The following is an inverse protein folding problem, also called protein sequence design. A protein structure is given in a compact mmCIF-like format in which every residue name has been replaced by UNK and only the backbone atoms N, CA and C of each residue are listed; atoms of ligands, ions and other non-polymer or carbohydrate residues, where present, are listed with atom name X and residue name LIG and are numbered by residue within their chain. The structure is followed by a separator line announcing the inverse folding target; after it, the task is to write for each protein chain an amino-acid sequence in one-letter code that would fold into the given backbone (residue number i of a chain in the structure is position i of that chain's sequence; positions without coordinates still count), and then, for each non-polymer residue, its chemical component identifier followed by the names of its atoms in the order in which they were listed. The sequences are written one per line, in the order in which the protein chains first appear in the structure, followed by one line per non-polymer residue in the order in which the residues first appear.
data_IF_895267846979
#
_entry.id   IF_895267846979
#
_cell.length_a   1.000
_cell.length_b   1.000
_cell.length_c   1.000
_cell.angle_alpha   90.00
_cell.angle_beta   90.00
_cell.angle_gamma   90.00
#
_symmetry.space_group_name_H-M   'P 1'
#
loop_
_entity.id
_entity.type
_entity.pdbx_description
1 polymer ?
#
# COMPACT_ATOMS: atom_id res chain seq x y z
N UNK A 1 -12.16 -8.97 28.74
CA UNK A 1 -12.10 -9.78 27.64
C UNK A 1 -12.37 -8.75 26.68
N UNK A 2 -13.73 -7.89 26.41
CA UNK A 2 -14.16 -7.21 25.32
C UNK A 2 -12.73 -5.76 24.62
N UNK A 3 -12.39 -5.71 25.49
CA UNK A 3 -10.67 -4.80 25.26
C UNK A 3 -10.01 -5.17 24.06
N UNK A 4 -9.56 -6.67 25.14
CA UNK A 4 -8.73 -7.35 24.15
C UNK A 4 -8.94 -7.65 22.87
N UNK A 5 -10.26 -8.70 22.83
CA UNK A 5 -11.00 -8.69 21.40
C UNK A 5 -10.66 -7.38 20.59
N UNK A 6 -11.04 -5.56 21.28
CA UNK A 6 -10.89 -5.11 19.73
C UNK A 6 -9.35 -4.93 19.62
N UNK A 7 -8.92 -5.09 20.74
CA UNK A 7 -7.09 -4.56 20.47
C UNK A 7 -6.75 -5.77 19.35
N UNK A 8 -7.44 -6.86 19.09
CA UNK A 8 -6.90 -8.03 18.41
C UNK A 8 -7.45 -7.49 17.03
N UNK A 9 -8.79 -7.39 16.86
CA UNK A 9 -8.81 -7.22 15.46
C UNK A 9 -8.34 -5.93 15.09
N UNK A 10 -8.05 -4.52 15.85
CA UNK A 10 -7.57 -3.46 15.18
C UNK A 10 -5.75 -4.17 14.85
N UNK A 11 -5.13 -4.88 15.68
CA UNK A 11 -3.71 -5.33 15.49
C UNK A 11 -4.05 -6.49 13.91
N UNK A 12 -5.12 -7.05 13.31
CA UNK A 12 -5.24 -7.72 12.30
C UNK A 12 -5.11 -6.93 11.23
N UNK A 13 -6.11 -5.19 11.29
CA UNK A 13 -6.35 -4.58 10.20
C UNK A 13 -4.72 -3.77 10.07
N UNK A 14 -4.38 -4.04 11.04
CA UNK A 14 -2.87 -2.93 11.13
C UNK A 14 -2.35 -3.50 9.95
N UNK A 15 -2.30 -5.17 10.36
CA UNK A 15 -1.44 -6.19 9.39
C UNK A 15 -1.65 -6.34 7.67
N UNK A 16 -3.12 -6.55 8.19
CA UNK A 16 -3.58 -6.24 6.42
C UNK A 16 -3.13 -4.98 5.73
N UNK A 17 -3.36 -3.65 6.77
CA UNK A 17 -2.65 -2.33 6.15
C UNK A 17 -1.36 -2.25 5.70
N UNK A 18 -0.60 -2.76 6.38
CA UNK A 18 0.99 -2.99 6.47
C UNK A 18 1.27 -3.99 5.37
N UNK A 19 1.09 -5.01 5.11
CA UNK A 19 0.74 -5.74 3.54
C UNK A 19 0.35 -5.22 2.61
N UNK A 20 -0.61 -3.72 2.19
CA UNK A 20 -1.09 -3.11 1.52
C UNK A 20 -0.06 -2.27 0.91
N UNK A 21 0.77 -1.73 1.89
CA UNK A 21 1.78 -0.56 2.07
C UNK A 21 2.90 -1.29 0.77
N UNK A 22 3.36 -2.41 1.31
CA UNK A 22 4.43 -2.93 0.92
C UNK A 22 4.32 -3.41 -0.49
N UNK A 23 2.82 -4.23 -0.73
CA UNK A 23 2.88 -4.19 -1.98
C UNK A 23 2.38 -2.74 -2.80
N UNK A 24 2.25 -2.00 -2.77
CA UNK A 24 1.78 -0.84 -3.39
C UNK A 24 3.35 0.07 -3.48
N UNK A 25 4.20 0.11 -2.28
CA UNK A 25 5.61 0.51 -2.50
C UNK A 25 6.58 -0.11 -3.20
N UNK A 26 6.14 -1.79 -3.62
CA UNK A 26 7.27 -2.58 -4.40
C UNK A 26 6.64 -2.37 -5.95
N UNK A 27 5.21 -2.11 -6.15
CA UNK A 27 4.44 -1.62 -7.56
C UNK A 27 4.92 -0.02 -7.77
N UNK A 28 5.33 0.88 -7.13
CA UNK A 28 5.49 1.95 -6.47
C UNK A 28 7.22 2.36 -7.65
N UNK A 29 8.06 1.43 -6.53
CA UNK A 29 9.12 1.35 -7.22
C UNK A 29 9.80 0.72 -8.28
N UNK A 30 9.23 -0.25 -8.93
CA UNK A 30 8.97 -0.98 -10.07
C UNK A 30 9.03 -0.06 -11.54
N UNK A 31 7.89 0.48 -11.29
CA UNK A 31 6.89 1.95 -11.84
C UNK A 31 7.93 3.07 -12.41
N UNK A 32 8.59 3.47 -11.23
CA UNK A 32 9.25 4.94 -10.77
C UNK A 32 10.46 4.79 -11.79
N UNK A 33 11.18 3.33 -11.69
CA UNK A 33 12.33 2.81 -12.04
C UNK A 33 12.34 2.63 -13.64
N UNK A 34 11.28 1.98 -14.02
CA UNK A 34 10.48 1.91 -15.71
C UNK A 34 10.55 3.41 -16.18
N UNK A 35 10.30 4.05 -15.62
CA UNK A 35 9.69 5.80 -16.16
C UNK A 35 11.19 6.70 -16.28
N UNK A 36 12.27 6.33 -14.96
CA UNK A 36 13.68 6.64 -15.43
C UNK A 36 14.41 6.25 -15.84
N UNK A 37 14.62 4.97 -16.24
CA UNK A 37 15.34 4.40 -17.29
C UNK A 37 14.28 4.80 -18.61
N UNK A 38 13.22 5.06 -18.70
CA UNK A 38 12.68 5.40 -20.04
C UNK A 38 13.45 6.90 -20.52
N UNK A 39 13.37 7.87 -19.26
CA UNK A 39 14.06 9.29 -19.72
C UNK A 39 15.86 9.27 -19.84
N UNK A 40 16.35 8.36 -18.78
CA UNK A 40 17.39 8.27 -19.37
C UNK A 40 18.14 7.47 -21.15
N UNK A 41 17.10 6.80 -21.33
CA UNK A 41 17.49 6.47 -23.04
C UNK A 41 17.40 7.81 -23.96
N UNK A 42 16.98 8.60 -23.20
CA UNK A 42 16.96 9.97 -24.35
C UNK A 42 17.40 10.90 -23.55
N UNK A 43 17.78 11.60 -22.57
CA UNK A 43 17.96 12.80 -21.86
C UNK A 43 19.10 11.96 -21.02
N UNK A 44 19.57 13.61 -20.29
CA UNK A 44 20.93 13.31 -19.32
C UNK A 44 19.69 13.66 -18.37
N UNK A 45 19.18 13.08 -17.37
CA UNK A 45 18.56 12.93 -16.37
C UNK A 45 19.73 12.96 -14.80
N UNK A 46 19.61 13.39 -13.89
CA UNK A 46 20.35 13.47 -12.98
C UNK A 46 19.72 13.30 -11.05
N UNK A 47 20.31 13.22 -10.62
CA UNK A 47 19.58 13.06 -8.74
C UNK A 47 18.59 14.10 -9.07
N UNK A 48 18.17 15.34 -9.11
CA UNK A 48 16.77 15.92 -9.01
C UNK A 48 15.85 15.43 -9.74
N UNK A 49 15.89 15.51 -10.87
CA UNK A 49 14.82 14.61 -11.97
C UNK A 49 14.43 13.32 -10.88
N UNK A 50 15.52 12.14 -10.47
CA UNK A 50 14.70 10.87 -9.81
C UNK A 50 14.59 10.91 -9.05
N UNK A 51 14.82 12.27 -7.61
CA UNK A 51 13.92 12.45 -6.42
C UNK A 51 12.10 12.94 -6.71
N UNK A 52 12.07 14.01 -7.48
CA UNK A 52 11.15 14.74 -8.47
C UNK A 52 10.15 13.28 -8.55
N UNK A 53 10.64 12.36 -9.28
CA UNK A 53 10.00 11.24 -9.62
C UNK A 53 9.28 10.08 -8.17
N UNK A 54 10.65 10.21 -7.36
CA UNK A 54 10.23 9.40 -6.98
C UNK A 54 9.32 10.12 -5.52
N UNK A 55 9.47 11.35 -5.32
CA UNK A 55 8.00 12.14 -4.46
C UNK A 55 7.04 11.98 -5.47
N UNK A 56 6.68 12.52 -6.49
CA UNK A 56 5.58 11.96 -7.71
C UNK A 56 5.09 10.77 -6.52
N UNK A 57 5.67 9.61 -7.29
CA UNK A 57 4.76 7.96 -6.81
C UNK A 57 4.92 7.86 -5.43
N UNK A 58 5.58 8.48 -4.64
CA UNK A 58 5.00 8.64 -3.07
C UNK A 58 3.77 8.94 -2.98
N UNK A 59 4.04 10.64 -3.17
CA UNK A 59 2.80 10.91 -3.02
C UNK A 59 1.12 10.25 -3.68
N UNK A 60 1.38 10.35 -5.02
CA UNK A 60 0.53 9.17 -5.27
C UNK A 60 -0.01 7.73 -4.98
N UNK A 61 0.66 6.90 -4.74
CA UNK A 61 0.77 6.08 -3.71
C UNK A 61 0.13 6.05 -2.47
N UNK A 62 0.30 7.20 -1.76
CA UNK A 62 -0.10 7.79 -0.32
C UNK A 62 -1.44 8.07 -0.73
N UNK A 63 -1.94 8.67 -1.60
CA UNK A 63 -3.01 9.51 -1.73
C UNK A 63 -4.26 8.20 -2.42
N UNK A 64 -3.62 7.16 -2.97
CA UNK A 64 -4.69 5.98 -3.37
C UNK A 64 -4.72 4.99 -2.03
N UNK A 65 -4.00 5.20 -0.79
CA UNK A 65 -4.16 4.14 0.53
C UNK A 65 -5.05 5.35 1.04
N UNK A 66 -4.95 5.96 1.19
CA UNK A 66 -5.71 7.10 2.37
C UNK A 66 -7.14 6.41 2.70
N UNK A 67 -7.61 6.70 1.53
CA UNK A 67 -9.05 6.07 2.01
C UNK A 67 -8.97 4.82 2.21
N UNK A 68 -9.01 3.53 1.32
CA UNK A 68 -9.09 2.03 1.44
C UNK A 68 -8.44 1.99 2.90
N UNK A 69 -7.80 2.23 3.32
CA UNK A 69 -6.79 2.19 4.76
C UNK A 69 -7.70 2.59 6.09
N UNK A 70 -8.58 3.67 6.06
CA UNK A 70 -9.60 3.90 6.81
C UNK A 70 -10.67 2.88 6.71
N UNK A 71 -11.24 2.66 5.65
CA UNK A 71 -11.79 1.93 5.14
C UNK A 71 -11.79 0.47 6.32
N UNK A 72 -10.65 -0.27 5.95
CA UNK A 72 -10.32 -1.36 6.56
C UNK A 72 -10.13 -1.32 8.01
N UNK A 73 -9.79 -0.52 8.65
CA UNK A 73 -9.69 -0.37 10.06
C UNK A 73 -11.15 0.02 10.83
N UNK A 74 -12.12 0.54 9.75
CA UNK A 74 -13.66 0.72 9.97
C UNK A 74 -14.23 -1.04 9.85
N UNK A 75 -14.05 -1.39 9.18
CA UNK A 75 -14.49 -2.91 8.58
C UNK A 75 -13.96 -3.95 9.83
N UNK A 76 -12.90 -3.63 10.54
CA UNK A 76 -12.36 -4.23 11.95
C UNK A 76 -12.69 -3.95 13.18
N UNK A 77 -13.09 -2.73 13.18
CA UNK A 77 -13.81 -2.42 14.25
C UNK A 77 -15.60 -2.94 14.51
N UNK A 78 -16.08 -3.34 13.31
CA UNK A 78 -17.55 -3.58 12.96
C UNK A 78 -17.78 -5.16 12.94
N UNK A 79 -16.72 -5.69 12.82
CA UNK A 79 -16.70 -7.27 12.76
C UNK A 79 -17.22 -7.99 11.56
N UNK A 80 -16.35 -7.55 10.35
CA UNK A 80 -16.53 -8.03 8.56
C UNK A 80 -14.86 -8.24 8.48
N UNK A 81 -15.07 -9.43 8.50
CA UNK A 81 -13.59 -10.71 8.69
C UNK A 81 -13.89 -10.80 6.90
N UNK A 82 -15.20 -11.01 6.15
CA UNK A 82 -15.60 -11.15 5.18
C UNK A 82 -15.02 -9.91 4.19
N UNK A 83 -15.03 -8.71 4.55
CA UNK A 83 -14.72 -7.45 3.31
C UNK A 83 -12.92 -7.99 3.59
N UNK A 84 -12.49 -7.81 5.47
CA UNK A 84 -10.55 -8.17 5.28
C UNK A 84 -10.08 -9.16 4.79
N UNK A 85 -10.47 -10.39 4.63
CA UNK A 85 -10.52 -11.31 3.64
C UNK A 85 -10.56 -10.94 2.29
N UNK A 86 -11.85 -9.96 1.81
CA UNK A 86 -12.46 -9.96 0.28
C UNK A 86 -11.02 -8.65 -0.47
N UNK A 87 -10.50 -7.96 0.50
CA UNK A 87 -9.46 -7.13 0.28
C UNK A 87 -8.13 -7.82 0.38
N UNK A 88 -7.49 -8.63 1.32
CA UNK A 88 -6.81 -9.48 1.27
C UNK A 88 -6.40 -10.48 -0.36
N UNK A 89 -7.42 -11.04 -0.57
CA UNK A 89 -7.69 -12.13 -1.73
C UNK A 89 -7.38 -10.65 -3.23
N UNK A 90 -8.14 -9.66 -3.20
CA UNK A 90 -7.93 -8.54 -4.34
C UNK A 90 -6.64 -8.05 -4.74
N UNK A 91 -5.77 -7.57 -3.40
CA UNK A 91 -4.59 -7.32 -3.64
C UNK A 91 -3.35 -8.32 -3.21
N UNK A 92 -3.72 -9.52 -3.23
CA UNK A 92 -3.06 -10.98 -3.25
C UNK A 92 -2.05 -10.42 -2.06
N UNK A 93 -2.49 -10.14 -0.77
CA UNK A 93 -2.00 -10.16 0.40
C UNK A 93 -1.39 -11.19 1.80
N UNK A 94 -2.39 -12.41 0.55
CA UNK A 94 -2.18 -13.69 1.78
C UNK A 94 -0.75 -13.92 1.74
N UNK A 95 0.39 -13.87 1.03
CA UNK A 95 1.75 -14.44 1.16
C UNK A 95 1.41 -15.43 0.09
N UNK A 96 2.27 -15.48 -0.72
CA UNK A 96 2.91 -16.34 -1.97
C UNK A 96 2.74 -17.50 -1.78
N UNK A 97 1.90 -18.38 -3.21
CA UNK A 97 2.74 -18.66 -3.89
C UNK A 97 2.89 -18.58 -5.26
#
# INVERSE_FOLDING_TARGET
LELLKKQYKRQNADRVISDLYSAMDKIRCHERDVAINKLKAKHTIGEMECEVLNDLTHAVAYKILAEPTKVLRRAAEQDDEEYLTTVKELFRLNGGK
#
